data_IF_151875147383
#
_entry.id   IF_151875147383
#
_cell.length_a   1.000
_cell.length_b   1.000
_cell.length_c   1.000
_cell.angle_alpha   90.00
_cell.angle_beta   90.00
_cell.angle_gamma   90.00
#
_symmetry.space_group_name_H-M   'P 1'
#
loop_
_entity.id
_entity.type
_entity.pdbx_description
1 polymer ?
2 non-polymer ?
3 non-polymer ?
4 water ?
#
# COMPACT_ATOMS: atom_id res chain seq x y z
N UNK A 17 13.99 -14.93 -9.97
CA UNK A 17 14.68 -15.96 -10.76
C UNK A 17 15.99 -16.20 -10.02
N UNK A 18 17.12 -15.93 -10.63
CA UNK A 18 18.23 -15.46 -9.81
C UNK A 18 17.91 -13.97 -9.44
N UNK A 19 17.05 -13.27 -10.21
CA UNK A 19 16.76 -11.75 -10.07
C UNK A 19 15.53 -11.22 -9.34
N UNK A 20 14.48 -12.03 -9.17
CA UNK A 20 13.27 -11.57 -8.52
C UNK A 20 13.54 -11.07 -7.10
N UNK A 21 14.36 -11.80 -6.34
CA UNK A 21 14.64 -11.37 -4.97
C UNK A 21 15.34 -10.02 -4.94
N UNK A 22 16.28 -9.79 -5.87
CA UNK A 22 16.93 -8.50 -5.92
C UNK A 22 15.97 -7.36 -6.28
N UNK A 23 15.00 -7.63 -7.18
CA UNK A 23 13.96 -6.63 -7.45
C UNK A 23 13.10 -6.31 -6.23
N UNK A 24 12.75 -7.34 -5.48
CA UNK A 24 12.03 -7.16 -4.23
C UNK A 24 12.82 -6.28 -3.25
N UNK A 25 14.12 -6.55 -3.14
CA UNK A 25 14.97 -5.74 -2.29
C UNK A 25 15.00 -4.28 -2.77
N UNK A 26 15.07 -4.09 -4.08
CA UNK A 26 15.05 -2.74 -4.65
C UNK A 26 13.80 -1.98 -4.23
N UNK A 27 12.66 -2.64 -4.28
CA UNK A 27 11.41 -2.02 -3.87
C UNK A 27 11.43 -1.61 -2.39
N UNK A 28 11.95 -2.47 -1.53
CA UNK A 28 12.07 -2.17 -0.10
C UNK A 28 13.00 -0.97 0.09
N UNK A 29 14.17 -1.03 -0.53
CA UNK A 29 15.18 0.05 -0.48
C UNK A 29 14.54 1.37 -0.91
N UNK A 30 13.87 1.34 -2.06
CA UNK A 30 13.23 2.54 -2.60
C UNK A 30 12.17 3.11 -1.62
N UNK A 31 11.35 2.23 -1.06
CA UNK A 31 10.28 2.67 -0.17
C UNK A 31 10.87 3.38 1.05
N UNK A 32 11.92 2.80 1.63
CA UNK A 32 12.55 3.39 2.81
C UNK A 32 13.22 4.73 2.48
N UNK A 33 13.89 4.79 1.34
CA UNK A 33 14.49 6.03 0.91
C UNK A 33 13.42 7.14 0.72
N UNK A 34 12.31 6.79 0.08
CA UNK A 34 11.21 7.73 -0.08
C UNK A 34 10.70 8.18 1.28
N UNK A 35 10.53 7.22 2.17
CA UNK A 35 10.09 7.48 3.53
C UNK A 35 10.92 8.53 4.23
N UNK A 36 12.24 8.42 4.11
CA UNK A 36 13.18 9.39 4.69
C UNK A 36 12.92 10.81 4.16
N UNK A 37 12.75 10.92 2.84
CA UNK A 37 12.52 12.22 2.22
C UNK A 37 11.22 12.83 2.73
N UNK A 38 10.18 12.00 2.80
CA UNK A 38 8.88 12.47 3.24
C UNK A 38 8.94 12.93 4.69
N UNK A 39 9.55 12.11 5.54
CA UNK A 39 9.56 12.38 6.97
C UNK A 39 10.41 13.64 7.25
N UNK A 40 11.46 13.86 6.50
CA UNK A 40 12.29 15.05 6.70
C UNK A 40 11.43 16.32 6.55
N UNK A 41 10.54 16.34 5.55
CA UNK A 41 9.61 17.45 5.34
C UNK A 41 8.51 17.45 6.43
N UNK A 42 7.97 16.28 6.73
CA UNK A 42 6.87 16.19 7.70
C UNK A 42 7.29 16.69 9.08
N UNK A 43 8.52 16.39 9.46
CA UNK A 43 9.04 16.70 10.79
C UNK A 43 9.68 18.09 10.87
N UNK A 44 9.90 18.74 9.73
CA UNK A 44 10.65 20.00 9.76
C UNK A 44 9.76 21.07 10.34
N UNK A 45 10.22 21.72 11.43
CA UNK A 45 9.43 22.79 12.05
C UNK A 45 9.25 23.99 11.09
N UNK A 46 10.17 24.14 10.14
CA UNK A 46 10.04 25.19 9.11
C UNK A 46 9.00 24.87 8.02
N UNK A 47 8.52 23.62 7.94
CA UNK A 47 7.55 23.28 6.93
C UNK A 47 6.26 24.01 7.23
N UNK A 48 5.68 24.63 6.19
CA UNK A 48 4.44 25.40 6.34
C UNK A 48 3.25 24.58 5.85
N UNK A 49 2.62 23.89 6.80
CA UNK A 49 1.49 23.02 6.49
C UNK A 49 0.18 23.78 6.24
N UNK A 50 0.25 25.11 6.11
CA UNK A 50 -0.93 25.91 5.77
C UNK A 50 -0.95 26.30 4.30
N UNK A 51 0.15 26.06 3.58
CA UNK A 51 0.25 26.43 2.14
C UNK A 51 -0.85 25.75 1.30
N UNK A 55 -0.27 23.38 -4.50
CA UNK A 55 0.71 24.45 -4.70
C UNK A 55 2.12 23.88 -4.88
N UNK A 56 2.88 24.49 -5.80
CA UNK A 56 4.25 24.05 -6.13
C UNK A 56 5.18 23.92 -4.94
N UNK A 57 5.00 24.79 -3.94
CA UNK A 57 5.88 24.83 -2.78
C UNK A 57 5.22 24.31 -1.50
N UNK A 58 4.07 23.65 -1.63
CA UNK A 58 3.45 23.05 -0.47
C UNK A 58 4.33 21.88 -0.01
N UNK A 59 4.39 21.66 1.31
CA UNK A 59 5.03 20.46 1.85
C UNK A 59 4.62 19.17 1.15
N UNK A 60 3.34 19.04 0.81
CA UNK A 60 2.86 17.84 0.16
C UNK A 60 3.51 17.69 -1.22
N UNK A 61 3.45 18.75 -2.02
CA UNK A 61 3.97 18.71 -3.36
C UNK A 61 5.46 18.36 -3.37
N UNK A 62 6.21 19.00 -2.47
CA UNK A 62 7.64 18.79 -2.37
C UNK A 62 7.94 17.36 -1.91
N UNK A 63 7.24 16.90 -0.88
CA UNK A 63 7.45 15.54 -0.38
C UNK A 63 7.15 14.50 -1.44
N UNK A 64 6.04 14.66 -2.17
CA UNK A 64 5.67 13.70 -3.21
C UNK A 64 6.75 13.66 -4.29
N UNK A 65 7.24 14.84 -4.67
CA UNK A 65 8.29 14.91 -5.70
C UNK A 65 9.58 14.26 -5.22
N UNK A 66 10.02 14.59 -4.00
CA UNK A 66 11.29 14.04 -3.51
C UNK A 66 11.19 12.51 -3.32
N UNK A 67 10.02 12.05 -2.88
CA UNK A 67 9.76 10.62 -2.73
C UNK A 67 9.84 9.92 -4.07
N UNK A 68 9.17 10.50 -5.07
CA UNK A 68 9.21 9.95 -6.42
C UNK A 68 10.64 9.84 -6.93
N UNK A 69 11.41 10.90 -6.75
CA UNK A 69 12.79 10.95 -7.22
C UNK A 69 13.63 9.86 -6.56
N UNK A 70 13.46 9.68 -5.25
CA UNK A 70 14.18 8.65 -4.49
C UNK A 70 13.85 7.26 -5.01
N UNK A 71 12.57 7.05 -5.29
CA UNK A 71 12.12 5.74 -5.74
C UNK A 71 12.65 5.44 -7.13
N UNK A 72 12.47 6.35 -8.09
CA UNK A 72 12.86 6.05 -9.46
C UNK A 72 14.38 5.98 -9.62
N UNK A 73 15.13 6.65 -8.76
CA UNK A 73 16.59 6.54 -8.79
C UNK A 73 16.99 5.07 -8.67
N UNK A 74 16.22 4.30 -7.91
CA UNK A 74 16.43 2.87 -7.77
C UNK A 74 15.67 2.05 -8.84
N UNK A 75 14.36 2.27 -8.97
CA UNK A 75 13.58 1.43 -9.86
C UNK A 75 13.95 1.58 -11.34
N UNK A 76 14.43 2.76 -11.74
CA UNK A 76 14.87 2.95 -13.13
C UNK A 76 16.02 2.00 -13.52
N UNK A 77 16.80 1.59 -12.51
CA UNK A 77 17.93 0.68 -12.72
C UNK A 77 17.51 -0.77 -12.98
N UNK A 78 16.31 -1.11 -12.51
CA UNK A 78 15.79 -2.43 -12.70
C UNK A 78 15.39 -2.63 -14.15
N UNK A 79 15.16 -3.89 -14.54
CA UNK A 79 14.71 -4.14 -15.89
C UNK A 79 13.29 -3.75 -16.22
N UNK A 80 12.52 -3.24 -15.26
CA UNK A 80 11.11 -3.01 -15.49
C UNK A 80 10.75 -1.53 -15.49
N UNK A 81 9.86 -1.13 -16.40
CA UNK A 81 9.40 0.24 -16.48
C UNK A 81 8.54 0.65 -15.28
N UNK A 82 8.40 1.96 -15.07
CA UNK A 82 7.77 2.53 -13.89
C UNK A 82 6.57 3.38 -14.25
N UNK A 83 5.44 3.04 -13.64
CA UNK A 83 4.22 3.80 -13.72
C UNK A 83 4.01 4.40 -12.33
N UNK A 84 4.30 5.69 -12.21
CA UNK A 84 4.23 6.41 -10.91
C UNK A 84 3.15 7.44 -10.92
N UNK A 85 2.52 7.59 -9.75
CA UNK A 85 1.58 8.66 -9.52
C UNK A 85 2.20 10.04 -9.81
N UNK A 86 3.50 10.20 -9.52
CA UNK A 86 4.21 11.50 -9.70
C UNK A 86 5.02 11.56 -11.03
N UNK A 87 4.90 10.53 -11.85
CA UNK A 87 5.65 10.45 -13.09
C UNK A 87 5.03 11.35 -14.13
N UNK A 88 5.82 11.69 -15.15
CA UNK A 88 5.32 12.44 -16.29
C UNK A 88 4.16 11.69 -16.92
N UNK A 90 2.30 9.97 -19.44
CA UNK A 90 2.39 9.04 -20.57
C UNK A 90 1.05 8.47 -21.01
N UNK A 91 1.00 8.08 -22.29
CA UNK A 91 -0.17 7.45 -22.91
C UNK A 91 -0.26 5.96 -22.60
N UNK A 92 -1.48 5.44 -22.58
CA UNK A 92 -1.74 4.01 -22.51
C UNK A 92 -1.01 3.25 -23.61
N UNK A 93 -0.94 3.83 -24.81
CA UNK A 93 -0.24 3.18 -25.92
C UNK A 93 1.19 2.78 -25.56
N UNK A 94 1.88 3.63 -24.78
CA UNK A 94 3.23 3.35 -24.32
C UNK A 94 3.26 2.12 -23.39
N UNK A 95 2.44 2.15 -22.36
CA UNK A 95 2.51 1.13 -21.30
C UNK A 95 1.71 -0.15 -21.56
N UNK A 96 0.80 -0.12 -22.53
CA UNK A 96 -0.04 -1.27 -22.79
C UNK A 96 0.78 -2.52 -23.18
N UNK A 97 1.99 -2.33 -23.72
CA UNK A 97 2.85 -3.46 -24.04
C UNK A 97 3.82 -3.87 -22.95
N UNK A 98 3.75 -3.24 -21.79
CA UNK A 98 4.59 -3.62 -20.64
C UNK A 98 3.92 -4.76 -19.91
N UNK A 99 4.40 -5.98 -20.11
CA UNK A 99 3.85 -7.14 -19.40
C UNK A 99 4.23 -7.13 -17.92
N UNK A 100 5.39 -6.55 -17.60
CA UNK A 100 5.85 -6.43 -16.22
C UNK A 100 6.26 -4.99 -16.00
N UNK A 101 5.73 -4.42 -14.92
CA UNK A 101 5.96 -3.01 -14.62
C UNK A 101 5.83 -2.74 -13.13
N UNK A 102 6.49 -1.67 -12.69
CA UNK A 102 6.29 -1.15 -11.35
C UNK A 102 5.10 -0.20 -11.39
N UNK A 103 4.24 -0.30 -10.38
CA UNK A 103 3.13 0.64 -10.19
C UNK A 103 3.30 1.24 -8.80
N UNK A 104 3.47 2.56 -8.78
CA UNK A 104 3.98 3.28 -7.59
C UNK A 104 3.14 4.49 -7.20
N UNK A 105 2.85 4.61 -5.91
CA UNK A 105 2.40 5.90 -5.37
C UNK A 105 3.40 6.31 -4.30
N UNK A 106 4.22 7.31 -4.60
CA UNK A 106 5.26 7.69 -3.63
C UNK A 106 4.73 8.19 -2.30
N UNK A 107 3.50 8.72 -2.28
CA UNK A 107 2.94 9.28 -1.04
C UNK A 107 1.42 9.25 -1.19
N UNK A 108 0.83 8.20 -0.65
CA UNK A 108 -0.64 8.08 -0.59
C UNK A 108 -1.15 8.56 0.76
N UNK A 109 -2.27 9.28 0.74
CA UNK A 109 -2.89 9.77 1.98
C UNK A 109 -2.66 11.24 2.15
N UNK A 110 -3.18 11.98 1.17
CA UNK A 110 -3.04 13.40 1.13
C UNK A 110 -3.49 14.11 2.41
N UNK A 111 -4.71 13.80 2.84
CA UNK A 111 -5.27 14.36 4.04
C UNK A 111 -4.44 13.93 5.28
N UNK A 112 -4.03 12.67 5.32
CA UNK A 112 -3.21 12.17 6.46
C UNK A 112 -1.94 12.99 6.60
N UNK A 113 -1.36 13.37 5.46
CA UNK A 113 -0.16 14.15 5.47
C UNK A 113 -0.42 15.63 5.82
N UNK A 114 -1.29 16.26 5.05
CA UNK A 114 -1.48 17.70 5.23
C UNK A 114 -2.17 18.05 6.55
N UNK A 115 -3.08 17.20 7.03
CA UNK A 115 -3.71 17.41 8.33
C UNK A 115 -2.90 16.80 9.47
N UNK A 116 -1.76 16.19 9.16
CA UNK A 116 -0.84 15.67 10.18
C UNK A 116 -1.49 14.63 11.10
N UNK A 117 -2.31 13.77 10.50
CA UNK A 117 -2.84 12.58 11.18
C UNK A 117 -1.91 11.36 11.10
N UNK A 118 -0.93 11.40 10.19
CA UNK A 118 0.23 10.54 10.26
C UNK A 118 0.21 9.19 9.58
N UNK A 119 -0.93 8.80 9.00
CA UNK A 119 -1.07 7.44 8.42
C UNK A 119 -1.08 7.44 6.89
N UNK A 120 -0.11 8.17 6.35
CA UNK A 120 0.20 8.16 4.92
C UNK A 120 1.27 7.08 4.65
N UNK A 121 1.40 6.69 3.38
CA UNK A 121 2.22 5.54 3.02
C UNK A 121 2.96 5.76 1.70
N UNK A 122 4.04 5.01 1.54
CA UNK A 122 4.71 4.81 0.26
C UNK A 122 4.28 3.45 -0.26
N UNK A 123 3.94 3.37 -1.56
CA UNK A 123 3.38 2.15 -2.16
C UNK A 123 4.14 1.79 -3.44
N UNK A 124 4.76 0.60 -3.44
CA UNK A 124 5.51 0.09 -4.63
C UNK A 124 5.08 -1.36 -4.90
N UNK A 125 4.57 -1.61 -6.11
CA UNK A 125 4.18 -2.94 -6.55
C UNK A 125 4.89 -3.30 -7.85
N UNK A 126 5.24 -4.57 -7.96
CA UNK A 126 5.60 -5.16 -9.26
C UNK A 126 4.37 -5.91 -9.73
N UNK A 127 3.94 -5.57 -10.92
CA UNK A 127 2.76 -6.16 -11.58
C UNK A 127 3.24 -6.95 -12.81
N UNK A 128 2.77 -8.20 -12.93
CA UNK A 128 3.09 -9.04 -14.04
C UNK A 128 1.82 -9.65 -14.60
N UNK A 129 1.63 -9.45 -15.89
CA UNK A 129 0.39 -9.88 -16.57
C UNK A 129 -0.86 -9.49 -15.77
N UNK A 130 -0.86 -8.23 -15.35
CA UNK A 130 -2.01 -7.57 -14.72
C UNK A 130 -2.27 -7.97 -13.28
N UNK A 131 -1.34 -8.76 -12.69
CA UNK A 131 -1.46 -9.23 -11.32
C UNK A 131 -0.31 -8.65 -10.49
N UNK A 132 -0.60 -8.11 -9.30
CA UNK A 132 0.48 -7.65 -8.43
C UNK A 132 1.16 -8.85 -7.78
N UNK A 133 2.44 -9.01 -8.09
CA UNK A 133 3.23 -10.16 -7.62
C UNK A 133 4.26 -9.82 -6.54
N UNK A 134 4.54 -8.54 -6.34
CA UNK A 134 5.39 -8.09 -5.23
C UNK A 134 4.80 -6.79 -4.76
N UNK A 135 4.82 -6.56 -3.45
CA UNK A 135 4.40 -5.26 -2.94
C UNK A 135 5.18 -4.84 -1.71
N UNK A 136 5.34 -3.53 -1.56
CA UNK A 136 5.93 -2.94 -0.38
C UNK A 136 5.10 -1.73 -0.01
N UNK A 137 4.72 -1.66 1.26
CA UNK A 137 4.12 -0.46 1.83
C UNK A 137 4.94 -0.03 3.02
N UNK A 138 5.34 1.23 3.03
CA UNK A 138 6.08 1.79 4.17
C UNK A 138 5.27 2.92 4.77
N UNK A 139 5.13 2.88 6.10
CA UNK A 139 4.38 3.88 6.87
C UNK A 139 5.43 4.71 7.61
N UNK A 140 5.87 5.82 7.00
CA UNK A 140 7.06 6.48 7.57
C UNK A 140 6.96 6.97 9.01
N UNK A 141 5.81 7.52 9.42
CA UNK A 141 5.68 8.01 10.79
C UNK A 141 5.83 6.88 11.83
N UNK A 142 5.29 5.72 11.51
CA UNK A 142 5.26 4.56 12.40
C UNK A 142 6.46 3.62 12.25
N UNK A 143 7.29 3.86 11.23
CA UNK A 143 8.44 3.02 10.87
C UNK A 143 8.02 1.56 10.73
N UNK A 144 6.89 1.37 10.06
CA UNK A 144 6.31 0.05 9.82
C UNK A 144 6.38 -0.26 8.32
N UNK A 145 6.96 -1.43 8.00
CA UNK A 145 7.18 -1.84 6.63
C UNK A 145 6.46 -3.16 6.41
N UNK A 146 5.67 -3.24 5.35
CA UNK A 146 5.01 -4.47 4.95
C UNK A 146 5.57 -4.79 3.58
N UNK A 147 5.88 -6.05 3.35
CA UNK A 147 6.36 -6.46 2.04
C UNK A 147 5.99 -7.89 1.74
N UNK A 148 5.92 -8.20 0.46
CA UNK A 148 5.50 -9.52 0.02
C UNK A 148 6.03 -9.84 -1.35
N UNK A 149 6.33 -11.13 -1.55
CA UNK A 149 6.69 -11.67 -2.84
C UNK A 149 5.86 -12.93 -3.05
N UNK A 150 5.16 -12.99 -4.18
CA UNK A 150 4.33 -14.14 -4.50
C UNK A 150 5.19 -15.39 -4.49
N UNK A 151 4.74 -16.43 -3.78
CA UNK A 151 5.49 -17.68 -3.65
C UNK A 151 6.42 -17.75 -2.46
N UNK A 152 6.62 -16.62 -1.80
CA UNK A 152 7.50 -16.54 -0.65
C UNK A 152 6.68 -16.24 0.60
N UNK A 153 5.97 -15.13 0.60
CA UNK A 153 5.13 -14.76 1.73
C UNK A 153 4.96 -13.26 1.86
N UNK A 154 4.17 -12.88 2.86
CA UNK A 154 3.92 -11.49 3.25
C UNK A 154 4.48 -11.31 4.65
N UNK A 155 5.13 -10.17 4.87
CA UNK A 155 5.91 -9.91 6.08
C UNK A 155 5.69 -8.51 6.60
N UNK A 156 5.74 -8.36 7.93
CA UNK A 156 5.71 -7.06 8.60
C UNK A 156 7.00 -6.87 9.43
N UNK A 157 7.65 -5.72 9.27
CA UNK A 157 8.89 -5.37 9.95
C UNK A 157 8.59 -4.05 10.64
N UNK A 158 8.66 -4.06 11.97
CA UNK A 158 8.38 -2.89 12.77
C UNK A 158 9.69 -2.26 13.25
N UNK A 159 9.70 -0.95 13.35
CA UNK A 159 10.84 -0.21 13.85
C UNK A 159 12.00 -0.06 12.90
N UNK A 160 11.74 -0.05 11.60
CA UNK A 160 12.76 0.09 10.59
C UNK A 160 12.68 1.47 9.96
N UNK A 161 13.85 2.14 9.91
CA UNK A 161 13.95 3.46 9.31
C UNK A 161 14.78 3.31 8.06
N UNK A 162 15.90 2.63 8.15
CA UNK A 162 16.67 2.40 6.96
C UNK A 162 17.45 1.12 7.05
N UNK A 163 18.27 0.90 6.06
CA UNK A 163 19.03 -0.33 5.95
C UNK A 163 20.40 -0.12 6.59
N UNK A 164 20.96 -1.19 7.17
CA UNK A 164 22.36 -1.18 7.63
C UNK A 164 23.22 -0.77 6.45
N UNK A 165 24.47 -0.40 6.73
CA UNK A 165 25.38 0.03 5.66
C UNK A 165 25.99 -1.20 4.94
N UNK A 166 25.79 -2.38 5.51
CA UNK A 166 26.52 -3.58 5.09
C UNK A 166 25.73 -4.83 5.48
N UNK A 167 25.73 -5.83 4.59
CA UNK A 167 25.18 -7.16 4.90
C UNK A 167 23.68 -7.36 4.69
N UNK A 168 22.94 -6.28 4.39
CA UNK A 168 21.48 -6.38 4.27
C UNK A 168 21.07 -7.08 2.97
N UNK A 169 20.21 -8.08 3.09
CA UNK A 169 19.70 -8.85 1.98
C UNK A 169 18.20 -9.10 2.18
N UNK A 170 17.51 -9.48 1.09
CA UNK A 170 16.08 -9.82 1.22
C UNK A 170 15.91 -10.98 2.20
N UNK A 171 16.81 -11.95 2.10
CA UNK A 171 16.74 -13.17 2.88
C UNK A 171 16.83 -12.78 4.36
N UNK A 172 17.70 -11.82 4.67
CA UNK A 172 17.83 -11.31 6.03
C UNK A 172 16.58 -10.52 6.48
N UNK A 173 15.99 -9.72 5.59
CA UNK A 173 14.76 -9.00 5.90
C UNK A 173 13.68 -9.98 6.27
N UNK A 174 13.56 -11.05 5.50
CA UNK A 174 12.50 -12.03 5.72
C UNK A 174 12.69 -12.69 7.07
N UNK A 175 13.93 -13.07 7.39
CA UNK A 175 14.26 -13.75 8.64
C UNK A 175 13.89 -12.90 9.84
N UNK A 176 14.13 -11.59 9.73
CA UNK A 176 13.92 -10.63 10.80
C UNK A 176 12.50 -10.13 10.94
N UNK A 177 11.66 -10.42 9.96
CA UNK A 177 10.30 -9.89 9.95
C UNK A 177 9.32 -10.95 10.42
N UNK A 178 8.06 -10.52 10.58
CA UNK A 178 6.97 -11.40 11.04
C UNK A 178 6.10 -11.81 9.85
N UNK A 179 5.96 -13.11 9.63
CA UNK A 179 5.11 -13.57 8.55
C UNK A 179 3.64 -13.28 8.85
N UNK A 180 2.92 -12.85 7.83
CA UNK A 180 1.51 -12.51 7.97
C UNK A 180 0.63 -13.62 7.39
N UNK A 181 -0.57 -13.80 7.95
CA UNK A 181 -1.16 -13.02 9.02
C UNK A 181 -0.56 -13.34 10.39
N UNK A 182 -0.67 -12.38 11.29
CA UNK A 182 -0.13 -12.53 12.63
C UNK A 182 -1.19 -13.19 13.45
N UNK A 183 -0.78 -14.20 14.21
CA UNK A 183 -1.75 -15.03 14.93
C UNK A 183 -2.35 -14.24 16.09
N UNK A 184 -3.64 -13.88 15.95
CA UNK A 184 -4.46 -13.67 17.16
C UNK A 184 -5.96 -13.89 16.94
N UNK A 185 -6.40 -15.09 17.30
CA UNK A 185 -7.80 -15.49 17.16
C UNK A 185 -8.74 -14.56 17.95
N UNK A 186 -9.89 -14.29 17.36
CA UNK A 186 -10.90 -13.44 17.96
C UNK A 186 -12.21 -14.02 17.49
N UNK A 187 -13.26 -13.78 18.22
CA UNK A 187 -14.49 -14.40 17.85
C UNK A 187 -15.38 -13.35 17.27
N UNK A 188 -14.83 -12.15 17.00
CA UNK A 188 -15.70 -11.13 16.51
C UNK A 188 -15.27 -10.65 15.14
N UNK A 189 -16.24 -10.08 14.43
CA UNK A 189 -16.08 -9.64 13.06
C UNK A 189 -15.62 -8.18 13.05
N UNK A 190 -14.60 -7.90 12.27
CA UNK A 190 -14.08 -6.52 12.19
C UNK A 190 -14.05 -6.03 10.75
N UNK A 191 -14.62 -4.84 10.53
CA UNK A 191 -14.52 -4.15 9.27
C UNK A 191 -13.67 -2.90 9.44
N UNK A 192 -12.94 -2.51 8.41
CA UNK A 192 -12.13 -1.28 8.50
C UNK A 192 -12.57 -0.27 7.45
N UNK A 193 -12.60 0.99 7.89
CA UNK A 193 -12.98 2.14 7.07
C UNK A 193 -11.95 3.23 7.12
N UNK A 194 -12.03 4.12 6.12
CA UNK A 194 -11.20 5.31 6.10
C UNK A 194 -11.48 6.22 7.32
N UNK A 195 -10.53 7.10 7.59
CA UNK A 195 -10.73 8.13 8.63
C UNK A 195 -11.29 9.39 8.01
N UNK A 196 -11.34 9.45 6.69
CA UNK A 196 -11.92 10.55 5.91
C UNK A 196 -13.42 10.26 5.71
N UNK A 197 -14.14 11.19 5.11
CA UNK A 197 -15.56 11.02 4.77
C UNK A 197 -15.74 9.73 3.95
N UNK A 198 -16.66 8.87 4.36
CA UNK A 198 -16.97 7.64 3.66
C UNK A 198 -18.04 7.97 2.62
N UNK A 199 -18.03 7.25 1.52
CA UNK A 199 -19.10 7.43 0.53
C UNK A 199 -20.39 6.79 1.04
N UNK A 200 -21.55 7.23 0.52
CA UNK A 200 -22.81 6.58 0.91
C UNK A 200 -22.87 5.14 0.46
N UNK A 201 -22.12 4.79 -0.58
CA UNK A 201 -22.09 3.42 -1.10
C UNK A 201 -21.34 2.52 -0.11
N UNK A 202 -20.20 2.99 0.34
CA UNK A 202 -19.46 2.26 1.37
C UNK A 202 -20.27 2.16 2.67
N UNK A 203 -20.87 3.27 3.09
CA UNK A 203 -21.62 3.28 4.34
C UNK A 203 -22.80 2.30 4.27
N UNK A 204 -23.41 2.20 3.09
CA UNK A 204 -24.53 1.27 2.90
C UNK A 204 -24.07 -0.18 3.08
N UNK A 205 -22.93 -0.52 2.49
CA UNK A 205 -22.37 -1.86 2.62
C UNK A 205 -22.03 -2.15 4.09
N UNK A 206 -21.39 -1.18 4.73
CA UNK A 206 -21.04 -1.35 6.18
C UNK A 206 -22.31 -1.53 7.04
N UNK A 207 -23.36 -0.76 6.77
CA UNK A 207 -24.62 -0.92 7.48
C UNK A 207 -25.14 -2.35 7.33
N UNK A 208 -25.04 -2.90 6.13
CA UNK A 208 -25.46 -4.28 5.91
C UNK A 208 -24.58 -5.29 6.66
N UNK A 209 -23.26 -5.06 6.65
CA UNK A 209 -22.33 -5.92 7.45
C UNK A 209 -22.75 -5.88 8.91
N UNK A 210 -23.10 -4.70 9.40
CA UNK A 210 -23.45 -4.52 10.81
C UNK A 210 -24.71 -5.28 11.16
N UNK A 211 -25.63 -5.36 10.21
CA UNK A 211 -26.86 -6.14 10.39
C UNK A 211 -26.58 -7.64 10.33
N UNK A 212 -25.67 -8.06 9.48
CA UNK A 212 -25.38 -9.48 9.25
C UNK A 212 -24.58 -10.09 10.40
N UNK A 213 -23.68 -9.30 10.99
CA UNK A 213 -22.76 -9.81 12.00
C UNK A 213 -23.10 -9.31 13.38
N UNK A 214 -23.45 -10.24 14.27
CA UNK A 214 -23.89 -9.87 15.60
C UNK A 214 -22.83 -9.20 16.47
N UNK A 215 -21.59 -9.59 16.28
CA UNK A 215 -20.50 -9.18 17.17
C UNK A 215 -19.54 -8.26 16.42
N UNK A 216 -20.07 -7.22 15.81
CA UNK A 216 -19.31 -6.41 14.89
C UNK A 216 -18.55 -5.26 15.56
N UNK A 217 -17.34 -5.01 15.08
CA UNK A 217 -16.55 -3.83 15.42
C UNK A 217 -16.06 -3.16 14.13
N UNK A 218 -16.05 -1.84 14.13
CA UNK A 218 -15.44 -1.05 13.05
C UNK A 218 -14.15 -0.44 13.58
N UNK A 219 -13.11 -0.49 12.76
CA UNK A 219 -11.85 0.21 13.03
C UNK A 219 -11.49 1.08 11.82
N UNK A 220 -10.53 1.98 11.99
CA UNK A 220 -10.17 2.86 10.88
C UNK A 220 -8.70 3.14 10.88
N UNK A 221 -8.15 3.30 9.68
CA UNK A 221 -6.72 3.58 9.51
C UNK A 221 -6.54 4.30 8.18
N UNK A 222 -5.43 5.02 8.08
CA UNK A 222 -5.12 5.77 6.89
C UNK A 222 -4.63 4.91 5.71
N UNK A 223 -4.96 5.40 4.50
CA UNK A 223 -4.28 4.97 3.27
C UNK A 223 -4.38 3.44 3.12
N UNK A 224 -3.35 2.85 2.55
CA UNK A 224 -3.32 1.43 2.27
C UNK A 224 -3.06 0.56 3.49
N UNK A 225 -2.87 1.15 4.67
CA UNK A 225 -2.78 0.36 5.89
C UNK A 225 -4.07 -0.46 6.03
N UNK A 226 -5.16 0.07 5.48
CA UNK A 226 -6.45 -0.66 5.56
C UNK A 226 -6.37 -2.03 4.88
N UNK A 227 -5.61 -2.11 3.79
CA UNK A 227 -5.43 -3.38 3.10
C UNK A 227 -4.53 -4.27 3.97
N UNK A 228 -3.49 -3.66 4.53
CA UNK A 228 -2.57 -4.35 5.42
C UNK A 228 -3.22 -4.96 6.65
N UNK A 229 -4.24 -4.29 7.17
CA UNK A 229 -4.92 -4.76 8.37
C UNK A 229 -5.60 -6.10 8.07
N UNK A 230 -6.16 -6.23 6.87
CA UNK A 230 -6.74 -7.52 6.48
C UNK A 230 -5.65 -8.59 6.29
N UNK A 231 -4.55 -8.23 5.64
CA UNK A 231 -3.44 -9.14 5.46
C UNK A 231 -2.87 -9.60 6.81
N UNK A 232 -2.89 -8.70 7.81
CA UNK A 232 -2.34 -8.99 9.13
C UNK A 232 -3.25 -9.89 9.96
N UNK A 233 -4.51 -9.99 9.57
CA UNK A 233 -5.53 -10.69 10.34
C UNK A 233 -6.20 -9.82 11.38
N UNK A 234 -5.97 -8.52 11.34
CA UNK A 234 -6.55 -7.57 12.31
C UNK A 234 -7.96 -7.13 11.92
N UNK A 235 -8.35 -7.36 10.69
CA UNK A 235 -9.69 -7.03 10.21
C UNK A 235 -10.14 -8.12 9.26
N UNK A 236 -11.43 -8.39 9.22
CA UNK A 236 -12.00 -9.37 8.33
C UNK A 236 -12.23 -8.82 6.92
N UNK A 237 -12.64 -7.57 6.84
CA UNK A 237 -13.05 -7.00 5.54
C UNK A 237 -12.70 -5.53 5.47
N UNK A 238 -12.23 -5.12 4.30
CA UNK A 238 -12.04 -3.71 3.96
C UNK A 238 -12.78 -3.46 2.64
N UNK A 239 -14.00 -2.93 2.72
CA UNK A 239 -14.76 -2.62 1.51
C UNK A 239 -14.51 -1.17 1.14
N UNK A 240 -14.26 -0.89 -0.12
CA UNK A 240 -14.05 0.50 -0.55
C UNK A 240 -14.88 0.73 -1.81
N UNK A 241 -16.07 1.29 -1.61
CA UNK A 241 -17.00 1.58 -2.72
C UNK A 241 -16.88 3.04 -3.08
N UNK A 242 -15.69 3.36 -3.59
CA UNK A 242 -15.25 4.71 -3.85
C UNK A 242 -14.17 4.60 -4.91
N UNK A 243 -13.96 5.65 -5.69
CA UNK A 243 -12.91 5.66 -6.68
C UNK A 243 -11.51 5.69 -6.03
N UNK A 244 -10.63 4.80 -6.47
CA UNK A 244 -9.21 4.80 -6.07
C UNK A 244 -8.41 4.51 -7.32
N UNK A 245 -7.11 4.76 -7.28
CA UNK A 245 -6.23 4.55 -8.41
C UNK A 245 -5.41 3.26 -8.20
N UNK A 246 -5.04 2.63 -9.32
CA UNK A 246 -4.26 1.39 -9.29
C UNK A 246 -3.06 1.42 -8.35
N UNK A 247 -2.34 2.54 -8.40
CA UNK A 247 -1.13 2.69 -7.59
C UNK A 247 -1.37 2.73 -6.09
N UNK A 248 -2.62 2.98 -5.65
CA UNK A 248 -2.90 2.92 -4.24
C UNK A 248 -3.33 1.58 -3.71
N UNK A 249 -3.64 0.65 -4.62
CA UNK A 249 -3.99 -0.70 -4.21
C UNK A 249 -2.98 -1.79 -4.55
N UNK A 250 -2.18 -1.58 -5.61
CA UNK A 250 -1.39 -2.67 -6.14
C UNK A 250 -0.45 -3.28 -5.10
N UNK A 251 0.27 -2.44 -4.37
CA UNK A 251 1.22 -2.95 -3.39
C UNK A 251 0.50 -3.76 -2.31
N UNK A 252 -0.54 -3.17 -1.73
CA UNK A 252 -1.30 -3.84 -0.70
C UNK A 252 -1.94 -5.12 -1.19
N UNK A 253 -2.34 -5.13 -2.44
CA UNK A 253 -2.98 -6.28 -3.07
C UNK A 253 -1.98 -7.45 -3.15
N UNK A 254 -0.71 -7.18 -3.52
CA UNK A 254 0.29 -8.23 -3.51
C UNK A 254 0.47 -8.79 -2.10
N UNK A 255 0.50 -7.89 -1.13
CA UNK A 255 0.67 -8.25 0.27
C UNK A 255 -0.51 -9.12 0.72
N UNK A 256 -1.71 -8.66 0.41
CA UNK A 256 -2.91 -9.40 0.75
C UNK A 256 -2.88 -10.83 0.18
N UNK A 257 -2.56 -10.96 -1.10
CA UNK A 257 -2.53 -12.28 -1.74
C UNK A 257 -1.56 -13.24 -1.05
N UNK A 258 -0.38 -12.73 -0.72
CA UNK A 258 0.65 -13.57 -0.12
C UNK A 258 0.30 -13.97 1.34
N UNK A 259 -0.64 -13.24 1.94
CA UNK A 259 -1.19 -13.52 3.27
C UNK A 259 -2.47 -14.39 3.26
N UNK A 260 -2.88 -14.87 2.09
CA UNK A 260 -4.06 -15.70 1.96
C UNK A 260 -5.35 -14.93 1.78
N UNK A 261 -5.21 -13.63 1.51
CA UNK A 261 -6.36 -12.75 1.31
C UNK A 261 -6.46 -12.45 -0.19
N UNK A 262 -7.40 -11.61 -0.55
CA UNK A 262 -7.58 -11.20 -1.94
C UNK A 262 -8.27 -9.84 -1.99
N UNK A 263 -8.04 -9.10 -3.06
CA UNK A 263 -8.68 -7.80 -3.28
C UNK A 263 -9.60 -7.99 -4.51
N UNK A 264 -10.87 -8.23 -4.24
CA UNK A 264 -11.86 -8.51 -5.28
C UNK A 264 -12.46 -7.22 -5.84
N UNK A 265 -12.78 -7.24 -7.12
CA UNK A 265 -13.72 -6.27 -7.68
C UNK A 265 -15.07 -6.52 -6.99
N UNK A 266 -15.59 -5.49 -6.35
CA UNK A 266 -16.84 -5.65 -5.60
C UNK A 266 -17.96 -6.07 -6.53
N UNK A 267 -18.62 -7.16 -6.18
CA UNK A 267 -19.71 -7.71 -6.97
C UNK A 267 -19.29 -8.75 -7.97
N UNK A 268 -17.99 -8.98 -8.09
CA UNK A 268 -17.43 -9.98 -8.98
C UNK A 268 -16.58 -10.97 -8.19
N UNK A 269 -16.20 -12.07 -8.83
CA UNK A 269 -15.23 -12.99 -8.25
C UNK A 269 -13.80 -12.73 -8.70
N UNK A 270 -13.63 -11.80 -9.62
CA UNK A 270 -12.31 -11.48 -10.18
C UNK A 270 -11.59 -10.46 -9.30
N UNK A 271 -10.28 -10.67 -9.07
CA UNK A 271 -9.53 -9.62 -8.40
C UNK A 271 -9.41 -8.33 -9.21
N UNK A 272 -9.06 -7.24 -8.53
CA UNK A 272 -8.66 -6.02 -9.27
C UNK A 272 -7.56 -6.38 -10.28
N UNK A 273 -7.61 -5.77 -11.46
CA UNK A 273 -6.60 -5.98 -12.51
C UNK A 273 -5.85 -4.67 -12.73
N UNK A 274 -4.64 -4.78 -13.27
CA UNK A 274 -3.74 -3.65 -13.35
C UNK A 274 -3.19 -3.40 -14.76
N UNK A 275 -2.59 -2.22 -14.90
CA UNK A 275 -2.12 -1.69 -16.17
C UNK A 275 -3.27 -1.58 -17.17
N UNK A 276 -4.43 -1.20 -16.65
CA UNK A 276 -5.64 -1.05 -17.47
C UNK A 276 -5.58 0.23 -18.28
N UNK A 277 -6.46 0.35 -19.27
CA UNK A 277 -6.55 1.59 -20.04
C UNK A 277 -6.87 2.76 -19.13
N UNK A 278 -7.82 2.56 -18.23
CA UNK A 278 -8.16 3.54 -17.23
C UNK A 278 -7.56 3.10 -15.90
N UNK A 279 -6.69 3.93 -15.32
CA UNK A 279 -6.03 3.60 -14.07
C UNK A 279 -6.89 3.71 -12.79
N UNK A 280 -8.14 4.16 -12.92
CA UNK A 280 -9.11 4.02 -11.84
C UNK A 280 -9.38 2.54 -11.60
N UNK A 281 -9.42 2.19 -10.32
CA UNK A 281 -9.98 0.90 -9.87
C UNK A 281 -11.50 1.05 -9.82
N UNK A 282 -12.21 -0.04 -10.08
CA UNK A 282 -13.62 -0.12 -9.62
C UNK A 282 -13.68 -0.28 -8.11
N UNK A 283 -14.89 -0.34 -7.57
CA UNK A 283 -15.10 -0.70 -6.18
C UNK A 283 -14.38 -2.00 -5.88
N UNK A 284 -13.81 -2.10 -4.68
CA UNK A 284 -13.15 -3.35 -4.26
C UNK A 284 -13.49 -3.74 -2.84
N UNK A 285 -13.18 -5.00 -2.53
CA UNK A 285 -13.37 -5.58 -1.20
C UNK A 285 -12.17 -6.48 -0.90
N UNK A 286 -11.48 -6.20 0.21
CA UNK A 286 -10.38 -7.02 0.66
C UNK A 286 -10.91 -7.95 1.75
N UNK A 287 -10.69 -9.25 1.56
CA UNK A 287 -11.17 -10.26 2.51
C UNK A 287 -10.37 -11.53 2.30
N UNK A 288 -10.60 -12.54 3.14
CA UNK A 288 -9.97 -13.84 2.95
C UNK A 288 -10.27 -14.42 1.58
N UNK A 289 -9.32 -15.10 0.98
CA UNK A 289 -9.55 -15.70 -0.34
C UNK A 289 -10.75 -16.62 -0.26
N UNK A 290 -11.68 -16.46 -1.19
CA UNK A 290 -12.90 -17.24 -1.18
C UNK A 290 -12.57 -18.70 -1.57
N UNK A 291 -13.22 -19.64 -0.89
CA UNK A 291 -13.18 -21.08 -1.20
C UNK A 291 -12.26 -21.50 -2.36
X LIG B 1 -7.70 6.80 2.07
X LIG B 1 -7.59 5.41 1.62
X LIG B 1 -6.42 7.46 1.76
X LIG B 1 -8.75 7.47 1.28
X LIG B 1 -8.06 6.94 3.44
X LIG C 1 -19.90 -12.14 14.29
X LIG C 1 -18.59 -12.56 14.85
X LIG C 1 -20.05 -10.71 14.40
X LIG C 1 -19.96 -12.59 12.87
X LIG C 1 -20.96 -12.79 15.08
X LIG D 1 9.75 11.08 -14.34
X LIG D 1 10.51 11.35 -15.57
X LIG D 1 9.36 12.37 -13.78
X LIG D 1 8.56 10.28 -14.66
X LIG D 1 10.60 10.35 -13.39
X LIG E 1 -15.99 4.59 12.37
X LIG E 1 -14.60 4.26 12.01
X LIG E 1 -16.21 6.03 12.32
X LIG E 1 -16.93 3.96 11.41
X LIG E 1 -16.24 4.08 13.71
X LIG F 1 -12.81 14.62 4.95
X LIG F 1 -11.71 15.58 4.83
X LIG F 1 -14.10 15.31 4.87
X LIG F 1 -12.73 13.65 3.85
X LIG F 1 -12.73 13.94 6.24
X LIG G 1 -8.45 -2.56 -20.02
X LIG G 1 -9.59 -2.20 -19.16
X LIG G 1 -7.61 -3.58 -19.37
X LIG G 1 -7.64 -1.38 -20.25
X LIG G 1 -8.95 -3.06 -21.30
X LIG H 1 -15.49 5.14 1.40
#
# INVERSE_FOLDING_TARGET
XHHHHHHSSGVDLGTENLYFQSNAMAAIDAALKAGEKILSIYEDPKSDFEIERKADNSPLTIADRKAHEAIVAILNETPFPVLSEEGKHMDYAVRRGWDTLWIVDPLDGTKEFIKRNGEFTVNIALVQNAVPVMGVIYVPVKKELYFAVEGTGAYKCSGIVGLEDEGVTLQQMIEKSERMPLADARDHFIAVASRSHLTPETETYIADLKKKHGNVELISSGSSIKICLVAEGKADVYPRFAPTMEWDTAAGHAIARAAGMEVYQAGKEEPLRYNKEDLLNPWFIVEAKRER
SO4 S O1 O2 O3 O4
SO4 S O1 O2 O3 O4
SO4 S O1 O2 O3 O4
SO4 S O1 O2 O3 O4
SO4 S O1 O2 O3 O4
SO4 S O1 O2 O3 O4
CL CL
#
